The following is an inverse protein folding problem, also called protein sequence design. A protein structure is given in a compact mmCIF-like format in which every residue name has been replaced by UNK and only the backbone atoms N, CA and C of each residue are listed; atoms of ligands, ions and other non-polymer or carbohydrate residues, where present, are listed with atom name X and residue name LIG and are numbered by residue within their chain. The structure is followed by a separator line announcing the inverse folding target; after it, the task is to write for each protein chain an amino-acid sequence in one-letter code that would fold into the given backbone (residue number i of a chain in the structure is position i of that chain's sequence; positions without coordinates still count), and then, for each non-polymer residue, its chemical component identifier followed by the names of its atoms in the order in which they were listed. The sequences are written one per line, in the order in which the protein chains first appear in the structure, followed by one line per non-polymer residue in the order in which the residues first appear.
data_IF_104178901928
#
_entry.id   IF_104178901928
#
_cell.length_a   1.000
_cell.length_b   1.000
_cell.length_c   1.000
_cell.angle_alpha   90.00
_cell.angle_beta   90.00
_cell.angle_gamma   90.00
#
_symmetry.space_group_name_H-M   'P 1'
#
loop_
_entity.id
_entity.type
_entity.pdbx_description
1 polymer ?
#
# COMPACT_ATOMS: atom_id res chain seq x y z
N UNK A 1 -33.01 -53.65 -13.66
CA UNK A 1 -33.01 -52.44 -12.23
C UNK A 1 -32.38 -51.24 -12.92
N UNK A 2 -32.61 -50.24 -13.08
CA UNK A 2 -31.89 -49.10 -12.86
C UNK A 2 -31.37 -48.76 -11.82
N UNK A 3 -30.79 -48.35 -11.09
CA UNK A 3 -29.97 -47.54 -10.37
C UNK A 3 -30.38 -46.28 -9.74
N UNK A 4 -30.82 -45.51 -8.61
CA UNK A 4 -30.43 -43.96 -8.83
C UNK A 4 -29.86 -43.28 -8.03
N UNK A 5 -28.59 -42.70 -9.44
CA UNK A 5 -27.48 -42.45 -8.61
C UNK A 5 -27.68 -40.48 -8.94
N UNK A 6 -27.71 -40.34 -7.82
CA UNK A 6 -27.66 -38.91 -7.74
C UNK A 6 -26.50 -38.01 -6.84
N UNK A 7 -25.94 -37.28 -8.38
CA UNK A 7 -25.01 -36.27 -8.40
C UNK A 7 -24.60 -35.49 -7.59
N UNK A 8 -24.64 -35.28 -6.54
CA UNK A 8 -24.08 -33.93 -5.43
C UNK A 8 -22.79 -32.98 -6.08
N UNK A 9 -23.03 -31.76 -6.90
CA UNK A 9 -22.26 -30.97 -7.06
C UNK A 9 -21.66 -30.47 -5.94
N UNK A 10 -20.52 -30.35 -5.85
CA UNK A 10 -19.60 -29.39 -4.89
C UNK A 10 -19.91 -28.23 -5.26
N UNK A 11 -20.58 -27.34 -4.20
CA UNK A 11 -21.06 -26.26 -4.09
C UNK A 11 -19.72 -25.08 -3.86
N UNK A 12 -18.40 -25.95 -3.44
CA UNK A 12 -17.35 -24.69 -3.33
C UNK A 12 -16.85 -24.16 -4.28
N UNK A 13 -17.09 -24.48 -5.59
CA UNK A 13 -16.45 -24.03 -6.45
C UNK A 13 -17.29 -22.22 -6.82
N UNK A 14 -18.92 -22.64 -6.61
CA UNK A 14 -19.56 -21.30 -6.62
C UNK A 14 -19.28 -20.56 -5.64
N UNK A 15 -19.13 -20.64 -4.63
CA UNK A 15 -18.86 -20.18 -2.98
C UNK A 15 -17.74 -19.38 -3.35
N UNK A 16 -16.86 -19.93 -4.18
CA UNK A 16 -15.20 -19.38 -3.76
C UNK A 16 -15.14 -18.50 -5.02
N UNK A 17 -16.03 -18.40 -6.23
CA UNK A 17 -15.90 -17.49 -6.65
C UNK A 17 -17.05 -16.16 -6.54
N UNK A 18 -18.06 -16.53 -5.74
CA UNK A 18 -18.82 -15.49 -5.41
C UNK A 18 -18.04 -14.93 -4.33
N UNK A 19 -17.47 -15.10 -3.47
CA UNK A 19 -16.39 -14.37 -2.70
C UNK A 19 -15.30 -13.90 -3.52
N UNK A 20 -15.00 -14.18 -4.33
CA UNK A 20 -13.96 -14.16 -5.65
C UNK A 20 -14.49 -12.47 -6.03
N UNK A 21 -15.91 -12.73 -6.33
CA UNK A 21 -15.96 -11.42 -7.08
C UNK A 21 -16.87 -10.11 -6.13
N UNK A 22 -17.09 -10.85 -4.73
CA UNK A 22 -17.08 -9.80 -4.01
C UNK A 22 -16.16 -8.84 -3.46
N UNK A 23 -14.83 -9.79 -3.37
CA UNK A 23 -13.88 -9.50 -3.01
C UNK A 23 -13.03 -8.05 -3.98
N UNK A 24 -12.89 -8.31 -5.11
CA UNK A 24 -12.29 -8.02 -6.56
C UNK A 24 -12.52 -6.20 -6.07
N UNK A 25 -13.89 -5.43 -5.95
CA UNK A 25 -14.40 -4.39 -5.84
C UNK A 25 -13.67 -3.61 -4.34
N UNK A 26 -13.88 -4.55 -3.54
CA UNK A 26 -13.11 -4.03 -1.95
C UNK A 26 -11.49 -3.93 -2.00
N UNK A 27 -10.84 -4.76 -2.84
CA UNK A 27 -9.81 -5.19 -2.88
C UNK A 27 -9.07 -3.81 -4.00
N UNK A 28 -9.93 -3.61 -4.93
CA UNK A 28 -9.86 -2.07 -5.65
C UNK A 28 -10.12 -1.04 -5.32
N UNK A 29 -11.01 -0.55 -4.24
CA UNK A 29 -11.44 0.57 -3.54
C UNK A 29 -10.41 0.70 -2.50
N UNK A 30 -9.95 -0.22 -1.35
CA UNK A 30 -8.23 0.21 -0.55
C UNK A 30 -7.60 0.23 -1.31
N UNK A 31 -7.18 -0.47 -2.34
CA UNK A 31 -5.90 0.23 -3.09
C UNK A 31 -5.74 1.40 -3.58
N UNK A 32 -7.19 1.94 -4.27
CA UNK A 32 -7.14 3.36 -4.81
C UNK A 32 -7.37 4.60 -3.28
N UNK A 33 -8.21 4.13 -2.48
CA UNK A 33 -7.70 4.60 -1.00
C UNK A 33 -6.70 4.92 -0.64
N UNK A 34 -5.93 4.05 -0.66
CA UNK A 34 -4.27 3.85 -0.10
C UNK A 34 -3.40 4.64 -0.94
N UNK A 35 -3.75 4.34 -2.35
CA UNK A 35 -2.83 5.57 -3.28
C UNK A 35 -3.28 6.76 -3.17
N UNK A 36 -4.40 7.42 -2.85
CA UNK A 36 -4.60 8.80 -2.54
C UNK A 36 -3.73 9.06 -0.84
N UNK A 37 -3.96 8.30 0.28
CA UNK A 37 -3.15 8.79 1.08
C UNK A 37 -1.50 8.83 1.18
N UNK A 38 -1.47 7.98 0.61
CA UNK A 38 0.55 8.05 -0.33
C UNK A 38 0.99 9.17 -0.83
N UNK A 39 -0.25 9.70 -2.16
CA UNK A 39 0.18 10.75 -2.57
C UNK A 39 0.34 12.01 -1.46
N UNK A 40 -1.15 12.26 -0.88
CA UNK A 40 -0.73 13.26 0.02
C UNK A 40 0.02 13.21 1.11
N UNK A 41 0.79 12.37 1.59
CA UNK A 41 1.51 12.26 2.16
C UNK A 41 3.25 12.25 1.80
N UNK A 42 2.90 12.08 0.66
CA UNK A 42 4.55 12.54 -0.61
C UNK A 42 4.58 13.61 -0.68
N UNK A 43 3.53 14.31 -0.91
CA UNK A 43 3.18 15.62 -1.38
C UNK A 43 3.09 16.92 -0.03
N UNK A 44 2.88 16.54 0.91
CA UNK A 44 2.42 17.12 1.99
C UNK A 44 3.94 16.78 2.96
N UNK A 45 4.78 15.67 3.26
CA UNK A 45 6.15 15.50 3.52
C UNK A 45 6.96 15.98 3.05
N UNK A 46 7.03 16.17 1.13
CA UNK A 46 8.02 17.11 0.60
C UNK A 46 8.06 18.75 0.55
N UNK A 47 6.80 19.06 1.24
CA UNK A 47 6.56 20.70 1.64
C UNK A 47 6.69 21.32 3.05
N UNK A 48 6.28 20.23 3.81
CA UNK A 48 7.41 20.18 4.69
C UNK A 48 8.31 20.17 5.27
N UNK A 49 9.45 19.07 4.41
CA UNK A 49 10.99 19.24 4.72
C UNK A 49 11.46 20.40 3.96
N UNK A 50 10.88 21.12 2.55
CA UNK A 50 11.37 22.23 2.02
C UNK A 50 11.21 23.51 2.77
N UNK A 51 10.09 23.57 3.57
CA UNK A 51 9.72 24.61 3.95
C UNK A 51 10.81 24.63 5.68
N UNK A 52 11.09 23.51 5.59
CA UNK A 52 12.27 23.56 6.73
C UNK A 52 13.62 24.08 6.61
N UNK A 53 13.86 24.47 5.37
CA UNK A 53 14.82 24.89 4.59
C UNK A 53 15.84 23.84 3.60
N UNK A 54 15.13 22.23 3.66
CA UNK A 54 16.38 21.51 2.61
C UNK A 54 16.12 21.38 1.54
N UNK A 55 16.96 21.40 0.57
CA UNK A 55 17.01 21.24 -0.81
C UNK A 55 16.20 20.07 -1.42
N UNK A 56 15.77 20.65 -2.64
CA UNK A 56 14.61 20.11 -3.35
C UNK A 56 14.98 18.94 -3.67
N UNK A 57 16.41 18.12 -3.77
CA UNK A 57 17.08 17.11 -3.87
C UNK A 57 16.61 16.01 -2.38
N UNK A 58 16.88 16.89 -1.48
CA UNK A 58 16.06 16.34 -0.12
C UNK A 58 15.13 15.39 0.11
N UNK A 59 14.09 16.55 -0.31
CA UNK A 59 12.66 16.04 -0.63
C UNK A 59 12.43 15.34 -1.60
N UNK A 60 12.87 15.34 -2.34
CA UNK A 60 12.80 14.01 -3.49
C UNK A 60 13.33 12.82 -2.91
N UNK A 61 14.07 12.75 -1.88
CA UNK A 61 14.41 11.42 -1.15
C UNK A 61 13.41 11.17 -0.05
N UNK A 62 12.90 11.69 -0.07
CA UNK A 62 11.53 10.91 0.96
C UNK A 62 10.52 10.39 -0.09
N UNK A 63 9.99 8.84 -0.05
CA UNK A 63 9.26 8.20 -1.00
C UNK A 63 8.11 7.61 -0.11
N UNK A 64 7.54 7.58 -0.69
CA UNK A 64 6.11 6.21 -0.53
C UNK A 64 5.34 5.39 -1.35
N UNK A 65 5.57 4.69 -0.78
CA UNK A 65 5.24 3.20 -2.44
C UNK A 65 4.51 2.76 -1.51
N UNK A 66 3.35 2.47 -2.47
CA UNK A 66 1.85 1.48 -2.38
C UNK A 66 2.10 0.09 -2.64
N UNK A 67 1.85 -0.81 -1.77
CA UNK A 67 2.15 -2.07 -1.81
C UNK A 67 0.51 -3.09 -1.76
N UNK A 68 0.30 -4.28 -2.20
CA UNK A 68 1.07 -4.70 -3.52
C UNK A 68 1.53 -4.28 -4.51
N UNK A 69 2.37 -4.12 -5.32
CA UNK A 69 2.79 -3.57 -6.36
C UNK A 69 2.07 -4.25 -7.55
N UNK A 70 1.17 -3.02 -8.60
CA UNK A 70 0.64 -3.82 -9.84
C UNK A 70 -0.84 -4.84 -9.32
N UNK A 71 -1.25 -4.92 -7.99
CA UNK A 71 -2.01 -5.84 -7.63
C UNK A 71 -2.81 -4.73 -6.59
N UNK A 72 -4.14 -5.21 -6.87
CA UNK A 72 -5.78 -4.76 -5.68
C UNK A 72 -5.29 -5.87 -4.28
N UNK A 73 -4.80 -5.25 -3.44
CA UNK A 73 -5.25 -6.02 -2.30
C UNK A 73 -6.41 -5.26 -0.83
N UNK A 74 -7.08 -5.76 -0.38
CA UNK A 74 -7.89 -5.12 0.42
C UNK A 74 -7.08 -4.41 1.61
N UNK A 75 -6.10 -5.75 1.92
CA UNK A 75 -5.00 -5.00 2.95
C UNK A 75 -4.13 -4.01 2.03
N UNK A 76 -3.89 -2.92 1.09
CA UNK A 76 -3.17 -2.23 0.55
C UNK A 76 -2.49 -1.34 1.37
N UNK A 77 -1.21 -1.59 1.50
CA UNK A 77 -0.20 -0.65 2.47
C UNK A 77 0.35 0.73 2.15
N UNK A 78 1.06 1.26 2.53
CA UNK A 78 2.15 2.42 2.52
C UNK A 78 3.03 2.26 2.75
N UNK A 79 4.08 2.08 2.31
CA UNK A 79 5.62 2.04 3.04
C UNK A 79 5.86 3.76 2.55
N UNK A 80 6.05 4.43 3.90
CA UNK A 80 7.15 5.60 3.91
C UNK A 80 8.45 5.29 4.71
N UNK A 81 9.27 6.26 3.83
CA UNK A 81 11.09 5.65 4.35
C UNK A 81 11.22 7.31 3.11
N UNK A 82 12.83 7.43 3.98
CA UNK A 82 13.82 8.39 3.58
C UNK A 82 14.89 7.64 2.82
N UNK A 83 15.48 8.36 1.52
CA UNK A 83 16.54 7.06 1.12
C UNK A 83 17.97 7.60 1.92
N UNK A 84 17.84 8.59 1.76
CA UNK A 84 19.21 9.48 2.46
C UNK A 84 19.35 9.03 4.16
N UNK A 85 19.90 7.88 4.45
CA UNK A 85 20.29 7.30 6.00
C UNK A 85 20.59 8.77 6.99
N UNK A 86 20.18 8.19 7.87
CA UNK A 86 20.14 9.16 8.79
C UNK A 86 19.39 10.37 8.92
N UNK A 87 18.32 10.13 8.64
CA UNK A 87 17.44 11.34 8.50
C UNK A 87 16.51 11.75 9.55
N UNK A 88 16.57 10.44 10.37
CA UNK A 88 15.92 10.47 11.69
C UNK A 88 16.72 11.28 12.83
N UNK A 89 18.18 10.94 12.55
CA UNK A 89 19.16 11.56 13.26
C UNK A 89 19.10 13.69 13.67
N UNK A 90 18.13 14.34 12.40
CA UNK A 90 17.41 15.34 12.54
C UNK A 90 16.62 15.71 13.43
N UNK A 91 15.70 14.48 13.07
CA UNK A 91 14.71 14.38 14.52
C UNK A 91 15.40 14.14 15.93
N UNK A 92 15.89 13.18 15.99
CA UNK A 92 16.22 13.00 18.09
C UNK A 92 17.26 13.49 17.79
N UNK A 93 18.49 14.18 16.92
CA UNK A 93 19.10 15.38 17.91
C UNK A 93 20.52 15.11 18.05
N UNK A 94 21.30 14.16 16.99
CA UNK A 94 22.44 13.47 17.17
C UNK A 94 23.82 14.34 16.89
N UNK A 95 24.92 14.00 17.13
CA UNK A 95 26.33 14.76 16.71
C UNK A 95 26.76 13.91 15.41
N UNK A 96 26.64 14.74 14.52
CA UNK A 96 27.49 14.61 13.45
C UNK A 96 29.22 14.47 12.94
N UNK A 97 29.70 13.52 13.09
CA UNK A 97 31.32 14.42 13.43
C UNK A 97 32.40 13.94 12.07
N UNK A 98 32.82 14.70 11.60
CA UNK A 98 34.20 14.49 10.37
C UNK A 98 35.46 15.23 11.00
#
# INVERSE_FOLDING_TARGET
MAGLSIKISDPSEAWTKAMRDKYKPIARAATIAMTQVANNIKADGRANIMAAGFSKRWANAFRVNVYPKGQNSANAAALVYHKIPYADFFETGGMIKG
#
